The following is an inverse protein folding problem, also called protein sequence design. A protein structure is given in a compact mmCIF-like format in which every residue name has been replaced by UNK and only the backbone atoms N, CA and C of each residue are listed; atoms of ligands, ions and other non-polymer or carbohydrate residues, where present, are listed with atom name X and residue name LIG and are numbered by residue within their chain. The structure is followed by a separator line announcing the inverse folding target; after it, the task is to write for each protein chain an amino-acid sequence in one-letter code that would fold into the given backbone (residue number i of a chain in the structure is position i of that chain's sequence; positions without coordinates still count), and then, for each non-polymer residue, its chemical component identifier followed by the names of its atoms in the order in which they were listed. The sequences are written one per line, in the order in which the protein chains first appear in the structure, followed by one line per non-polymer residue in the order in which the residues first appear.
data_IF_230385530524
#
_entry.id   IF_230385530524
#
_cell.length_a   1.000
_cell.length_b   1.000
_cell.length_c   1.000
_cell.angle_alpha   90.00
_cell.angle_beta   90.00
_cell.angle_gamma   90.00
#
_symmetry.space_group_name_H-M   'P 1'
#
loop_
_entity.id
_entity.type
_entity.pdbx_description
1 polymer ?
#
# COMPACT_ATOMS: atom_id res chain seq x y z
N UNK A 1 22.93 2.71 19.47
CA UNK A 1 21.90 3.26 18.77
C UNK A 1 21.58 2.17 17.20
N UNK A 2 20.61 1.26 17.49
CA UNK A 2 20.19 0.90 16.21
C UNK A 2 19.73 2.11 15.18
N UNK A 3 20.75 2.77 14.18
CA UNK A 3 20.42 3.28 13.02
C UNK A 3 19.06 2.94 12.55
N UNK A 4 18.13 3.21 12.65
CA UNK A 4 16.56 3.63 12.20
C UNK A 4 16.62 3.38 10.76
N UNK A 5 16.46 2.70 10.21
CA UNK A 5 16.02 2.14 8.81
C UNK A 5 15.43 3.40 7.91
N UNK A 6 16.18 3.75 6.84
CA UNK A 6 16.30 4.52 5.85
C UNK A 6 14.79 4.49 5.52
N UNK A 7 13.63 3.48 5.28
CA UNK A 7 12.17 3.54 4.86
C UNK A 7 11.34 4.21 5.61
N UNK A 8 11.40 4.17 7.40
CA UNK A 8 11.00 5.06 8.21
C UNK A 8 10.82 6.58 8.03
N UNK A 9 9.81 7.03 8.31
CA UNK A 9 8.87 8.15 7.85
C UNK A 9 7.60 8.29 6.87
N UNK A 10 7.47 9.08 5.98
CA UNK A 10 6.56 9.34 4.86
C UNK A 10 7.01 9.65 4.19
N UNK A 11 5.90 9.64 2.91
CA UNK A 11 6.49 8.93 1.41
C UNK A 11 5.45 9.55 0.46
N UNK A 12 5.68 10.36 -0.28
CA UNK A 12 4.52 10.53 -1.49
C UNK A 12 4.91 9.29 -2.62
N UNK A 13 4.15 8.20 -2.69
CA UNK A 13 4.54 7.17 -3.46
C UNK A 13 3.36 7.10 -4.68
N UNK A 14 3.98 6.68 -6.22
CA UNK A 14 2.60 6.37 -7.00
C UNK A 14 3.04 4.75 -7.66
N UNK A 15 1.66 4.48 -7.72
CA UNK A 15 1.41 3.24 -7.66
C UNK A 15 1.09 2.99 -9.72
N UNK A 16 1.96 3.33 -10.59
CA UNK A 16 1.73 2.94 -12.22
C UNK A 16 0.85 2.27 -12.41
N UNK A 17 -0.06 2.53 -13.28
CA UNK A 17 -1.19 1.53 -13.64
C UNK A 17 -2.00 1.37 -13.07
N UNK A 18 -2.00 2.03 -11.66
CA UNK A 18 -3.31 1.63 -10.93
C UNK A 18 -5.16 2.99 -10.64
N UNK A 19 -5.85 2.56 -10.55
CA UNK A 19 -6.64 3.31 -10.61
C UNK A 19 -6.66 4.51 -9.21
N UNK A 20 -5.83 4.63 -8.61
CA UNK A 20 -5.67 5.66 -7.85
C UNK A 20 -3.71 5.19 -7.38
N UNK A 21 -3.14 6.04 -8.72
CA UNK A 21 -1.64 6.22 -9.07
C UNK A 21 -1.08 6.72 -7.33
N UNK A 22 -1.59 8.27 -6.88
CA UNK A 22 -1.22 8.23 -5.58
C UNK A 22 -1.27 8.32 -4.36
N UNK A 23 -0.18 7.98 -3.71
CA UNK A 23 -0.57 7.63 -2.03
C UNK A 23 0.76 8.14 -1.37
N UNK A 24 -0.02 8.48 -0.22
CA UNK A 24 0.96 8.65 1.09
C UNK A 24 0.96 7.39 1.91
N UNK A 25 2.20 6.93 2.22
CA UNK A 25 2.67 6.04 2.81
C UNK A 25 3.88 6.30 3.85
N UNK A 26 3.36 5.95 5.53
CA UNK A 26 3.64 5.86 6.33
C UNK A 26 4.70 4.59 7.27
N UNK A 27 5.75 4.67 7.44
CA UNK A 27 6.28 3.28 7.74
C UNK A 27 7.23 3.70 9.56
N UNK A 28 6.52 2.98 10.10
CA UNK A 28 7.10 3.13 11.55
C UNK A 28 8.02 2.24 12.33
N UNK A 29 8.51 2.90 13.26
CA UNK A 29 9.68 1.60 13.79
C UNK A 29 8.67 0.45 14.48
N UNK A 30 8.03 0.24 14.70
CA UNK A 30 7.37 -0.64 15.69
C UNK A 30 6.57 -1.56 14.22
N UNK A 31 6.77 -1.75 12.83
CA UNK A 31 6.91 -2.54 12.04
C UNK A 31 5.35 -2.64 11.18
N UNK A 32 4.74 -1.99 11.38
CA UNK A 32 3.65 -1.14 10.90
C UNK A 32 3.72 0.47 10.09
N UNK A 33 2.46 0.02 9.13
CA UNK A 33 2.38 0.73 7.85
C UNK A 33 1.01 1.61 7.82
N UNK A 34 1.27 2.31 6.85
CA UNK A 34 -0.57 3.33 6.90
C UNK A 34 -0.11 3.12 5.27
N UNK A 35 -1.45 3.54 4.55
CA UNK A 35 -0.94 3.56 2.83
C UNK A 35 -2.82 4.48 3.01
N UNK A 36 -2.76 5.84 2.49
CA UNK A 36 -3.94 6.53 2.51
C UNK A 36 -4.07 6.57 0.71
N UNK A 37 -5.38 6.41 0.30
CA UNK A 37 -5.93 6.98 -1.06
C UNK A 37 -6.52 7.76 -1.19
N UNK A 38 -6.64 8.55 -2.19
CA UNK A 38 -7.13 10.04 -2.79
C UNK A 38 -8.54 9.70 -2.44
N UNK A 39 -10.18 10.08 -2.44
CA UNK A 39 -11.15 9.86 -2.45
C UNK A 39 -11.11 10.62 -3.94
N UNK A 40 -11.64 9.63 -4.94
CA UNK A 40 -12.19 10.00 -6.43
C UNK A 40 -13.59 9.27 -7.03
N UNK A 41 -14.30 8.85 -5.72
CA UNK A 41 -15.91 8.42 -5.83
C UNK A 41 -16.16 7.15 -7.16
N UNK A 42 -15.23 5.92 -6.66
CA UNK A 42 -14.74 5.47 -7.27
C UNK A 42 -15.98 4.31 -6.79
N UNK A 43 -17.00 3.82 -7.72
CA UNK A 43 -17.86 2.69 -7.25
C UNK A 43 -17.07 1.34 -6.47
N UNK A 44 -16.59 0.98 -6.72
CA UNK A 44 -15.68 -0.53 -6.61
C UNK A 44 -14.82 -0.67 -6.16
N UNK A 45 -13.86 0.70 -5.09
CA UNK A 45 -12.59 0.45 -5.00
C UNK A 45 -12.46 1.50 -3.75
N UNK A 46 -11.70 1.23 -3.41
CA UNK A 46 -11.24 2.06 -1.38
C UNK A 46 -10.64 3.02 -1.92
N UNK A 47 -11.56 4.11 -1.48
CA UNK A 47 -11.35 5.48 -0.71
C UNK A 47 -10.52 5.11 0.42
N UNK A 48 -10.87 4.49 0.91
CA UNK A 48 -10.11 3.62 2.40
C UNK A 48 -9.00 3.74 2.86
N UNK A 49 -8.03 3.69 3.88
CA UNK A 49 -6.46 3.60 4.50
C UNK A 49 -6.47 2.35 4.15
N UNK A 50 -5.41 1.89 3.52
CA UNK A 50 -4.37 0.70 3.84
C UNK A 50 -3.60 0.72 4.98
N UNK A 51 -4.03 -0.55 5.89
CA UNK A 51 -2.91 -0.62 7.27
C UNK A 51 -2.37 -1.88 7.04
N UNK A 52 -1.22 -1.65 7.43
CA UNK A 52 0.06 -3.14 6.60
C UNK A 52 1.11 -3.56 8.04
N UNK A 53 1.91 -4.26 7.80
CA UNK A 53 3.15 -4.50 8.19
C UNK A 53 4.13 -5.15 7.24
N UNK A 54 5.22 -4.24 7.87
CA UNK A 54 7.03 -3.59 6.71
C UNK A 54 7.60 -4.59 7.89
N UNK A 55 8.83 -5.29 6.85
CA UNK A 55 10.02 -5.86 7.67
C UNK A 55 11.15 -5.31 6.24
N UNK A 56 12.52 -5.51 6.46
CA UNK A 56 13.55 -5.02 6.43
C UNK A 56 14.57 -6.11 6.10
N UNK A 57 15.69 -5.80 4.96
CA UNK A 57 17.01 -7.02 4.87
C UNK A 57 17.78 -5.94 3.96
N UNK A 58 18.72 -5.45 4.62
CA UNK A 58 19.59 -4.16 4.24
C UNK A 58 18.34 -3.34 4.32
N UNK A 59 19.02 -2.87 2.53
CA UNK A 59 18.23 -1.25 1.72
C UNK A 59 16.53 -2.29 1.07
N UNK A 60 16.24 -3.36 0.97
CA UNK A 60 14.79 -4.31 0.55
C UNK A 60 14.38 -4.19 1.86
N UNK A 61 13.10 -3.45 1.39
CA UNK A 61 11.53 -3.67 2.42
C UNK A 61 10.46 -4.58 1.43
N UNK A 62 9.95 -5.41 2.41
CA UNK A 62 8.99 -6.33 1.76
C UNK A 62 7.54 -5.86 3.19
N UNK A 63 6.76 -5.77 2.53
CA UNK A 63 5.22 -6.24 3.66
C UNK A 63 3.96 -6.00 2.66
N UNK A 64 3.00 -5.84 3.25
CA UNK A 64 1.25 -5.90 3.05
C UNK A 64 0.63 -5.08 3.58
N UNK A 65 0.07 -4.01 3.07
CA UNK A 65 -1.57 -3.55 3.39
C UNK A 65 -2.65 -4.14 3.34
N UNK A 66 -3.65 -4.22 4.37
CA UNK A 66 -5.09 -4.48 4.15
C UNK A 66 -5.25 -3.10 4.08
N UNK A 67 -6.90 -3.24 3.15
CA UNK A 67 -7.96 -2.78 3.00
C UNK A 67 -9.21 -3.66 3.12
N UNK A 68 -10.03 -2.79 3.91
CA UNK A 68 -11.80 -3.31 2.99
C UNK A 68 -12.08 -2.01 2.27
N UNK A 69 -12.97 -3.00 1.45
CA UNK A 69 -13.62 -2.23 -0.26
C UNK A 69 -15.32 -2.48 0.21
N UNK A 70 -15.99 -1.45 0.19
CA UNK A 70 -17.03 -1.44 -0.16
C UNK A 70 -17.65 -1.05 -1.19
N UNK A 71 -18.95 -1.40 -2.04
CA UNK A 71 -19.53 -0.88 -3.23
C UNK A 71 -20.40 0.24 -2.91
N UNK A 72 -20.20 1.41 -2.59
CA UNK A 72 -20.93 2.50 -2.50
C UNK A 72 -22.48 2.63 -2.73
N UNK A 73 -22.82 1.68 -3.88
CA UNK A 73 -23.99 1.58 -4.43
C UNK A 73 -24.79 0.77 -3.30
N UNK A 74 -23.97 -0.71 -3.25
CA UNK A 74 -24.59 -1.86 -2.31
C UNK A 74 -23.84 -2.07 -0.71
N UNK A 75 -23.56 -0.94 0.21
CA UNK A 75 -22.73 -1.33 0.99
C UNK A 75 -23.09 -3.14 1.95
N UNK A 76 -24.01 -3.48 1.18
CA UNK A 76 -23.34 -5.09 1.92
C UNK A 76 -22.43 -5.91 0.90
N UNK A 77 -21.91 -5.76 0.04
CA UNK A 77 -21.05 -5.94 -0.80
C UNK A 77 -19.58 -5.63 -0.39
N UNK A 78 -18.91 -6.70 0.71
CA UNK A 78 -17.85 -5.66 1.09
C UNK A 78 -16.39 -6.28 0.84
N UNK A 79 -15.34 -6.57 0.10
CA UNK A 79 -14.36 -6.92 -0.21
C UNK A 79 -13.15 -6.99 0.86
N UNK A 80 -11.88 -7.61 0.56
CA UNK A 80 -10.90 -7.51 1.48
C UNK A 80 -10.03 -7.77 -0.07
N UNK A 81 -8.97 -6.15 0.38
CA UNK A 81 -7.84 -5.70 -0.25
C UNK A 81 -6.72 -6.09 0.16
N UNK A 82 -5.37 -6.94 -0.39
CA UNK A 82 -4.15 -7.56 0.36
C UNK A 82 -3.10 -6.59 -0.52
N UNK A 83 -2.50 -5.87 -0.81
CA UNK A 83 -1.53 -5.32 -1.49
C UNK A 83 -0.41 -5.69 -0.59
N UNK A 84 0.17 -6.96 -1.61
CA UNK A 84 2.03 -7.17 -0.95
C UNK A 84 2.53 -5.93 -1.70
N UNK A 85 3.83 -5.86 -0.91
CA UNK A 85 5.10 -5.02 -1.55
C UNK A 85 6.38 -5.08 -1.62
N UNK A 86 7.43 -4.84 -2.50
CA UNK A 86 8.67 -4.80 -2.05
C UNK A 86 8.98 -3.84 -2.83
N UNK A 87 10.26 -3.14 -1.99
CA UNK A 87 10.88 -2.30 -2.88
C UNK A 87 12.07 -2.00 -2.17
N UNK A 88 13.33 -0.99 -2.66
CA UNK A 88 14.61 -0.68 -2.38
C UNK A 88 14.60 0.67 -1.81
N UNK A 89 15.20 1.82 -0.97
CA UNK A 89 15.13 2.60 -0.13
C UNK A 89 16.68 3.13 -0.26
N UNK A 90 16.94 4.40 -1.60
CA UNK A 90 17.98 4.60 -1.94
C UNK A 90 17.98 5.94 -1.28
N UNK A 91 18.37 6.78 -0.51
CA UNK A 91 18.57 7.94 0.36
C UNK A 91 16.66 8.40 0.18
N UNK A 92 16.71 9.24 -0.22
CA UNK A 92 15.47 10.13 -0.36
C UNK A 92 14.65 9.28 -1.78
N UNK A 93 14.88 8.24 -2.04
CA UNK A 93 13.49 7.16 -2.69
C UNK A 93 13.28 6.48 -2.77
N UNK A 94 12.44 5.45 -3.10
CA UNK A 94 11.76 4.19 -2.79
C UNK A 94 11.29 3.96 -4.27
N UNK A 95 12.01 2.55 -5.19
CA UNK A 95 11.28 1.72 -6.08
C UNK A 95 11.32 0.42 -5.83
N UNK A 96 10.20 0.27 -6.78
CA UNK A 96 9.64 -1.34 -6.52
C UNK A 96 8.89 -1.59 -7.14
N UNK A 97 8.01 -2.31 -6.65
CA UNK A 97 6.11 -3.24 -6.85
C UNK A 97 5.41 -3.59 -6.29
N UNK A 98 4.11 -3.23 -6.17
CA UNK A 98 2.93 -3.50 -5.77
C UNK A 98 2.30 -4.53 -6.24
N UNK A 99 1.80 -5.98 -5.54
CA UNK A 99 0.95 -6.48 -5.83
C UNK A 99 -0.42 -6.52 -5.51
N UNK A 100 -1.96 -6.70 -5.90
CA UNK A 100 -3.21 -6.44 -5.55
C UNK A 100 -4.12 -7.43 -5.34
N UNK A 101 -4.53 -8.20 -4.62
CA UNK A 101 -5.49 -9.50 -4.69
C UNK A 101 -6.10 -8.69 -3.97
N UNK A 102 -7.77 -8.60 -4.69
CA UNK A 102 -9.26 -9.17 -3.87
C UNK A 102 -9.83 -10.35 -3.46
N UNK A 103 -10.36 -10.35 -2.30
CA UNK A 103 -11.54 -11.49 -1.61
C UNK A 103 -12.38 -10.79 -1.24
N UNK A 104 -13.34 -12.25 -1.36
CA UNK A 104 -14.64 -11.68 -0.56
C UNK A 104 -14.32 -11.84 0.87
N UNK A 105 -15.26 -12.45 1.75
CA UNK A 105 -14.83 -12.05 3.54
C UNK A 105 -14.87 -13.67 4.13
N UNK A 106 -15.28 -14.51 2.46
CA UNK A 106 -14.82 -15.76 3.04
C UNK A 106 -13.80 -16.29 2.91
N UNK A 107 -12.54 -15.24 1.97
CA UNK A 107 -11.51 -15.72 1.40
C UNK A 107 -11.04 -16.31 0.41
N UNK A 108 -12.27 -16.29 -0.87
CA UNK A 108 -12.18 -16.59 -1.99
C UNK A 108 -12.09 -14.97 -2.84
N UNK A 109 -10.55 -15.89 -3.83
CA UNK A 109 -10.10 -14.63 -4.79
C UNK A 109 -11.12 -14.35 -5.66
N UNK A 110 -11.37 -13.28 -5.37
CA UNK A 110 -12.33 -12.15 -6.46
C UNK A 110 -11.80 -11.83 -7.84
N UNK A 111 -10.62 -11.15 -7.30
CA UNK A 111 -9.74 -10.23 -8.51
C UNK A 111 -8.16 -10.45 -8.30
N UNK A 112 -7.56 -10.02 -9.62
CA UNK A 112 -6.18 -10.47 -9.25
C UNK A 112 -5.41 -11.49 -9.67
N UNK A 113 -4.35 -11.67 -9.08
CA UNK A 113 -2.83 -10.51 -8.81
C UNK A 113 -2.97 -9.27 -10.19
N UNK A 114 -2.96 -7.96 -9.75
CA UNK A 114 -2.61 -6.88 -10.36
C UNK A 114 -1.14 -6.54 -9.89
N UNK A 115 -0.50 -6.40 -10.95
CA UNK A 115 1.02 -5.86 -10.16
C UNK A 115 1.22 -4.51 -10.89
N UNK A 116 1.48 -3.36 -10.05
CA UNK A 116 2.15 -2.03 -10.20
C UNK A 116 3.63 -1.77 -9.38
N UNK A 117 4.44 -0.95 -10.91
CA UNK A 117 5.80 -0.94 -10.16
C UNK A 117 5.56 0.59 -9.81
N UNK A 118 6.16 0.47 -8.71
CA UNK A 118 6.00 1.96 -7.43
C UNK A 118 7.13 2.58 -7.53
N UNK A 119 7.25 3.84 -7.16
CA UNK A 119 8.12 4.67 -7.04
C UNK A 119 7.66 6.22 -6.43
N UNK A 120 8.79 6.44 -5.51
CA UNK A 120 8.07 7.30 -4.30
C UNK A 120 9.28 8.27 -4.05
N UNK A 121 9.01 9.42 -3.46
CA UNK A 121 9.96 10.46 -2.60
C UNK A 121 9.60 10.70 -1.40
N UNK A 122 11.06 10.99 -0.40
CA UNK A 122 10.57 10.73 1.32
C UNK A 122 9.66 12.27 1.16
N UNK A 123 8.72 12.79 2.26
CA UNK A 123 8.63 13.52 2.48
C UNK A 123 9.28 14.61 3.18
N UNK A 124 9.64 15.35 3.18
CA UNK A 124 10.24 16.74 3.88
C UNK A 124 9.77 17.70 4.24
N UNK A 125 9.35 18.13 5.58
CA UNK A 125 8.48 19.36 5.90
C UNK A 125 9.45 20.41 6.09
#
# INVERSE_FOLDING_TARGET
MSDSHPVLGIWEVTAQDTPFAHHVMVFRPDGTAVQSNPDRGIRVSSDSNGRGIWRADGDRVAGAFLEYVVDRTDPALVNKGVIGFEFEVIGDRLEGSATVRFYDLAGELLRGPSTSRLTGIRFIG
#
